data_IF_847008516006
#
_entry.id   IF_847008516006
#
_cell.length_a   1.000
_cell.length_b   1.000
_cell.length_c   1.000
_cell.angle_alpha   90.00
_cell.angle_beta   90.00
_cell.angle_gamma   90.00
#
_symmetry.space_group_name_H-M   'P 1'
#
loop_
_entity.id
_entity.type
_entity.pdbx_description
1 polymer ?
#
# COMPACT_ATOMS: atom_id res chain seq x y z
N UNK A 1 -15.35 -37.43 -43.11
CA UNK A 1 -15.88 -38.04 -42.22
C UNK A 1 -15.75 -37.88 -40.42
N UNK A 2 -16.38 -37.33 -39.95
CA UNK A 2 -15.96 -36.83 -38.47
C UNK A 2 -15.98 -38.67 -37.40
N UNK A 3 -14.82 -38.23 -37.14
CA UNK A 3 -14.88 -39.50 -35.50
C UNK A 3 -14.96 -38.27 -34.48
N UNK A 4 -15.97 -38.15 -34.07
CA UNK A 4 -16.16 -37.51 -32.99
C UNK A 4 -15.94 -38.67 -31.42
N UNK A 5 -14.74 -38.01 -31.04
CA UNK A 5 -14.55 -38.85 -29.67
C UNK A 5 -15.40 -38.62 -28.39
N UNK A 6 -15.74 -39.97 -28.57
CA UNK A 6 -16.83 -39.75 -27.01
C UNK A 6 -15.29 -39.34 -25.53
N UNK A 7 -15.54 -38.21 -24.90
CA UNK A 7 -14.95 -38.03 -23.67
C UNK A 7 -15.42 -38.57 -22.79
N UNK A 8 -15.15 -39.39 -22.24
CA UNK A 8 -15.60 -40.26 -21.29
C UNK A 8 -16.09 -40.10 -20.08
N UNK A 9 -17.20 -40.05 -19.90
CA UNK A 9 -18.45 -39.13 -18.71
C UNK A 9 -18.01 -39.47 -17.58
N UNK A 10 -17.16 -41.04 -17.76
CA UNK A 10 -17.15 -42.01 -16.16
C UNK A 10 -15.78 -40.81 -15.36
N UNK A 11 -14.93 -40.14 -16.36
CA UNK A 11 -13.87 -39.40 -15.94
C UNK A 11 -13.90 -38.26 -14.73
N UNK A 12 -14.73 -37.39 -15.69
CA UNK A 12 -15.64 -36.01 -15.10
C UNK A 12 -16.51 -36.34 -13.85
N UNK A 13 -17.17 -37.38 -13.72
CA UNK A 13 -17.99 -37.76 -12.65
C UNK A 13 -16.89 -38.47 -11.65
N UNK A 14 -15.86 -38.63 -11.81
CA UNK A 14 -15.07 -39.04 -10.55
C UNK A 14 -14.07 -37.89 -10.17
N UNK A 15 -13.85 -36.47 -11.19
CA UNK A 15 -13.33 -35.43 -10.53
C UNK A 15 -14.16 -34.53 -9.77
N UNK A 16 -15.51 -34.80 -10.02
CA UNK A 16 -16.21 -34.08 -9.12
C UNK A 16 -16.89 -34.30 -7.98
N UNK A 17 -16.81 -35.76 -7.98
CA UNK A 17 -17.25 -36.36 -6.64
C UNK A 17 -15.78 -36.22 -5.51
N UNK A 18 -14.36 -36.32 -6.04
CA UNK A 18 -13.25 -35.75 -4.95
C UNK A 18 -13.18 -34.81 -5.10
N UNK A 19 -13.40 -33.58 -5.44
CA UNK A 19 -13.86 -32.30 -5.33
C UNK A 19 -14.69 -32.07 -4.13
N UNK A 20 -15.66 -32.45 -4.59
CA UNK A 20 -16.85 -32.14 -3.39
C UNK A 20 -16.48 -32.76 -1.62
N UNK A 21 -16.08 -34.23 -1.92
CA UNK A 21 -15.58 -34.82 -1.06
C UNK A 21 -14.72 -34.40 -0.23
N UNK A 22 -13.28 -33.54 -0.76
CA UNK A 22 -12.53 -32.85 -0.05
C UNK A 22 -12.75 -31.37 0.64
N UNK A 23 -13.79 -30.95 -0.49
CA UNK A 23 -14.54 -29.33 -0.14
C UNK A 23 -15.56 -29.61 1.65
N UNK A 24 -16.48 -30.94 1.77
CA UNK A 24 -17.13 -31.52 2.61
C UNK A 24 -16.04 -31.32 3.62
N UNK A 25 -15.27 -32.02 3.40
CA UNK A 25 -13.99 -32.63 4.55
C UNK A 25 -13.15 -31.07 4.72
N UNK A 26 -13.39 -30.03 4.36
CA UNK A 26 -12.79 -28.79 4.77
C UNK A 26 -13.46 -28.11 5.36
N UNK A 27 -15.04 -28.34 5.29
CA UNK A 27 -15.85 -27.88 6.04
C UNK A 27 -16.68 -28.23 7.20
N UNK A 28 -15.83 -29.20 7.65
CA UNK A 28 -15.87 -30.29 8.68
C UNK A 28 -15.78 -29.33 10.20
N UNK A 29 -16.56 -28.62 11.30
CA UNK A 29 -16.25 -28.13 12.36
C UNK A 29 -14.68 -28.43 12.93
N UNK A 30 -13.52 -27.67 12.99
CA UNK A 30 -12.70 -28.13 14.19
C UNK A 30 -12.72 -28.09 15.26
N UNK A 31 -11.63 -28.80 15.91
CA UNK A 31 -12.11 -29.01 17.40
C UNK A 31 -12.01 -28.05 18.01
N UNK A 32 -12.41 -27.33 19.16
CA UNK A 32 -12.37 -26.09 20.22
C UNK A 32 -10.85 -25.92 20.53
N UNK A 33 -10.33 -26.78 20.69
CA UNK A 33 -8.74 -26.79 21.22
C UNK A 33 -7.29 -25.98 20.03
N UNK A 34 -7.85 -26.91 19.11
CA UNK A 34 -6.91 -26.75 17.79
C UNK A 34 -6.96 -25.19 17.05
N UNK A 35 -8.35 -24.63 17.18
CA UNK A 35 -8.76 -23.21 17.25
C UNK A 35 -8.45 -22.24 17.98
N UNK A 36 -8.60 -22.94 19.22
CA UNK A 36 -8.52 -21.74 20.70
C UNK A 36 -6.72 -21.38 20.23
N UNK A 37 -5.96 -22.32 20.42
CA UNK A 37 -4.37 -22.67 20.80
C UNK A 37 -4.10 -21.23 19.65
N UNK A 38 -4.44 -22.30 18.53
CA UNK A 38 -3.45 -21.23 17.34
C UNK A 38 -4.04 -19.15 17.23
N UNK A 39 -5.56 -19.38 17.61
CA UNK A 39 -6.11 -18.59 17.31
C UNK A 39 -5.54 -17.15 18.56
N UNK A 40 -5.65 -17.64 19.59
CA UNK A 40 -4.63 -17.17 20.88
C UNK A 40 -3.59 -16.06 20.85
N UNK A 41 -2.63 -17.36 20.57
CA UNK A 41 -1.07 -17.15 19.89
C UNK A 41 -0.85 -16.01 18.85
N UNK A 42 -2.06 -16.38 17.84
CA UNK A 42 -2.11 -15.34 16.80
C UNK A 42 -2.11 -13.69 17.07
N UNK A 43 -3.20 -13.23 18.28
CA UNK A 43 -3.68 -12.64 19.11
C UNK A 43 -2.66 -11.46 19.36
N UNK A 44 -1.89 -12.58 20.87
CA UNK A 44 -0.05 -12.35 20.80
C UNK A 44 0.84 -11.67 20.22
N UNK A 45 1.02 -12.29 18.89
CA UNK A 45 2.09 -11.80 17.70
C UNK A 45 1.40 -10.35 17.05
N UNK A 46 -0.11 -10.65 17.05
CA UNK A 46 -0.40 -8.89 16.20
C UNK A 46 -0.32 -8.18 17.28
N UNK A 47 -0.44 -7.93 18.37
CA UNK A 47 -0.63 -7.21 19.53
C UNK A 47 1.16 -6.93 19.83
N UNK A 48 1.95 -7.74 19.55
CA UNK A 48 3.53 -7.35 19.59
C UNK A 48 3.83 -6.18 18.58
N UNK A 49 3.22 -6.76 17.37
CA UNK A 49 4.17 -5.78 16.15
C UNK A 49 2.96 -5.03 16.44
N UNK A 50 1.94 -4.45 16.60
CA UNK A 50 1.62 -3.51 16.86
C UNK A 50 2.66 -2.63 18.08
N UNK A 51 2.82 -2.62 18.83
CA UNK A 51 3.95 -2.34 20.13
C UNK A 51 4.76 -2.00 19.48
N UNK A 52 5.64 -3.12 18.61
CA UNK A 52 6.98 -2.81 17.91
C UNK A 52 6.76 -1.65 17.14
N UNK A 53 6.37 -1.62 16.40
CA UNK A 53 5.67 -0.51 15.19
C UNK A 53 5.24 1.09 16.05
N UNK A 54 4.74 0.97 16.86
CA UNK A 54 4.25 2.32 17.58
C UNK A 54 5.00 2.84 18.34
N UNK A 55 6.16 1.76 19.00
CA UNK A 55 7.25 2.30 19.65
C UNK A 55 8.39 2.94 18.60
N UNK A 56 8.84 2.56 17.56
CA UNK A 56 9.53 2.61 16.90
C UNK A 56 9.37 4.08 15.69
N UNK A 57 8.02 4.25 15.66
CA UNK A 57 7.19 5.12 14.61
C UNK A 57 7.15 6.13 15.42
N UNK A 58 6.88 6.42 16.75
CA UNK A 58 6.32 7.33 17.25
C UNK A 58 8.07 8.43 17.73
N UNK A 59 8.64 8.07 17.11
CA UNK A 59 9.86 9.05 17.34
C UNK A 59 10.79 9.37 16.15
N UNK A 60 10.16 9.21 15.18
CA UNK A 60 10.23 9.42 13.25
C UNK A 60 9.89 11.03 12.96
N UNK A 61 8.96 11.00 13.94
CA UNK A 61 8.32 12.52 13.56
C UNK A 61 7.46 12.32 12.29
N UNK A 62 7.20 13.90 11.53
CA UNK A 62 6.06 13.65 10.48
C UNK A 62 6.93 13.04 8.75
N UNK A 63 6.13 12.10 8.24
CA UNK A 63 6.28 11.65 6.82
C UNK A 63 5.30 11.55 6.11
N UNK A 64 6.44 11.29 4.69
CA UNK A 64 5.28 11.16 3.76
C UNK A 64 5.73 9.93 3.08
N UNK A 65 4.28 8.75 2.92
CA UNK A 65 4.44 7.25 2.13
C UNK A 65 4.45 7.47 1.20
N UNK A 66 5.31 6.50 -0.09
CA UNK A 66 5.32 7.09 -1.18
C UNK A 66 5.26 5.23 -1.60
N UNK A 67 4.00 5.34 -2.39
CA UNK A 67 3.93 4.15 -2.99
C UNK A 67 3.85 3.94 -4.36
N UNK A 68 4.32 2.26 -5.14
CA UNK A 68 4.26 2.32 -6.58
C UNK A 68 4.87 0.85 -6.71
N UNK A 69 5.07 1.01 -8.02
CA UNK A 69 5.44 -0.57 -8.26
C UNK A 69 6.75 -0.91 -8.10
N UNK A 70 7.20 -2.65 -7.15
CA UNK A 70 8.33 -2.80 -7.24
C UNK A 70 8.81 -3.60 -8.29
N UNK A 71 8.09 -3.27 -9.53
CA UNK A 71 8.66 -3.96 -10.31
C UNK A 71 9.36 -2.74 -12.09
N UNK A 72 9.41 -2.05 -11.27
CA UNK A 72 9.79 -0.84 -12.05
C UNK A 72 11.92 -0.77 -11.91
N UNK A 73 12.20 -0.22 -12.62
CA UNK A 73 13.37 -0.47 -12.98
C UNK A 73 14.29 1.19 -12.81
N UNK A 74 15.42 1.34 -12.45
CA UNK A 74 16.04 2.33 -11.90
C UNK A 74 15.79 3.71 -13.63
N UNK A 75 16.03 2.72 -14.81
CA UNK A 75 16.07 3.46 -15.63
C UNK A 75 14.65 3.83 -16.21
N UNK A 76 13.71 4.02 -15.51
CA UNK A 76 12.36 4.23 -15.59
C UNK A 76 11.94 5.53 -15.17
N UNK A 77 11.34 6.40 -16.28
CA UNK A 77 11.18 7.93 -15.60
C UNK A 77 10.34 8.15 -14.24
N UNK A 78 9.74 7.23 -14.03
CA UNK A 78 8.89 7.20 -12.75
C UNK A 78 9.51 6.69 -11.46
N UNK A 79 10.64 5.97 -11.77
CA UNK A 79 11.92 5.48 -10.70
C UNK A 79 12.65 7.13 -10.16
N UNK A 80 12.91 7.94 -11.25
CA UNK A 80 13.61 8.91 -10.87
C UNK A 80 12.67 9.97 -10.62
N UNK A 81 11.71 10.14 -10.93
CA UNK A 81 10.71 10.96 -10.22
C UNK A 81 10.20 10.65 -9.01
N UNK A 82 10.13 9.35 -8.31
CA UNK A 82 10.02 9.06 -7.31
C UNK A 82 11.53 9.55 -5.80
N UNK A 83 12.22 9.36 -6.89
CA UNK A 83 13.86 10.05 -6.23
C UNK A 83 14.17 10.96 -5.96
N UNK A 84 13.47 12.25 -7.12
CA UNK A 84 13.70 13.46 -7.19
C UNK A 84 12.26 14.48 -5.78
N UNK A 85 11.45 13.50 -6.02
CA UNK A 85 9.88 13.56 -5.08
C UNK A 85 10.23 13.55 -3.67
N UNK A 86 10.82 12.52 -3.24
CA UNK A 86 11.84 12.32 -2.04
C UNK A 86 12.69 13.04 -1.48
N UNK A 87 13.65 13.23 -2.25
CA UNK A 87 14.53 14.20 -1.90
C UNK A 87 14.00 15.84 -1.60
N UNK A 88 13.27 16.04 -2.38
CA UNK A 88 12.35 17.51 -2.38
C UNK A 88 11.79 17.64 -1.12
N UNK A 89 11.08 16.31 -0.53
CA UNK A 89 9.90 16.07 0.49
C UNK A 89 10.56 15.75 1.90
N UNK A 90 11.60 15.40 1.63
CA UNK A 90 13.23 15.49 2.69
C UNK A 90 13.60 16.97 3.43
N UNK A 91 13.81 17.87 1.86
CA UNK A 91 14.01 19.04 2.23
C UNK A 91 13.36 19.96 3.11
N UNK A 92 12.05 19.30 2.97
CA UNK A 92 11.17 20.62 3.35
C UNK A 92 10.31 19.94 4.99
N UNK A 93 11.63 19.13 5.46
CA UNK A 93 11.27 18.71 6.85
C UNK A 93 10.49 17.34 6.81
N UNK A 94 10.25 16.85 5.90
CA UNK A 94 9.30 15.24 5.87
C UNK A 94 10.05 13.85 6.30
N UNK A 95 10.27 13.59 6.93
CA UNK A 95 10.55 11.29 6.31
C UNK A 95 9.78 11.04 5.03
N UNK A 96 10.22 10.18 4.56
CA UNK A 96 9.31 9.23 3.62
C UNK A 96 9.80 7.53 4.04
N UNK A 97 8.37 7.32 4.33
CA UNK A 97 7.69 5.77 4.31
C UNK A 97 7.68 5.25 3.09
N UNK A 98 8.37 4.24 2.64
CA UNK A 98 8.22 3.34 1.71
C UNK A 98 7.73 1.52 2.11
N UNK A 99 7.07 0.70 1.60
CA UNK A 99 6.80 -0.23 1.53
C UNK A 99 8.55 -1.37 1.90
N UNK A 100 9.91 -0.69 1.85
CA UNK A 100 11.10 -1.09 1.74
C UNK A 100 11.48 -2.10 0.69
N UNK A 101 10.68 -2.60 -0.53
CA UNK A 101 11.16 -3.34 -1.02
C UNK A 101 11.50 -2.45 -2.51
N UNK A 102 12.11 -3.52 -3.91
CA UNK A 102 12.65 -2.63 -4.90
C UNK A 102 11.85 -1.87 -5.65
N UNK A 103 12.27 -1.23 -7.11
CA UNK A 103 11.61 -0.20 -7.46
C UNK A 103 11.05 1.19 -7.04
N UNK A 104 10.05 1.18 -7.16
CA UNK A 104 9.49 2.61 -6.48
C UNK A 104 9.62 3.07 -4.82
N UNK A 105 9.73 1.76 -4.23
CA UNK A 105 9.75 1.56 -2.92
C UNK A 105 11.01 1.92 -2.41
N UNK A 106 12.62 2.00 -3.44
CA UNK A 106 13.73 1.58 -3.25
C UNK A 106 14.12 3.39 -4.02
N UNK A 107 13.35 3.49 -4.78
CA UNK A 107 13.42 4.87 -5.33
C UNK A 107 13.28 6.12 -4.40
N UNK A 108 12.15 5.49 -3.81
CA UNK A 108 11.73 6.45 -2.37
C UNK A 108 12.59 7.09 -1.34
N UNK A 109 13.07 5.82 -0.77
CA UNK A 109 14.33 5.75 0.31
C UNK A 109 15.09 6.35 -0.18
N UNK A 110 16.18 5.92 -1.85
CA UNK A 110 17.10 6.64 -2.25
C UNK A 110 16.46 7.66 -2.15
N UNK A 111 15.75 8.94 -2.95
CA UNK A 111 15.54 10.24 -2.83
C UNK A 111 16.13 10.65 -1.54
N UNK A 112 15.05 10.00 -0.12
CA UNK A 112 15.37 10.49 1.49
C UNK A 112 16.56 9.91 1.87
N UNK A 113 16.98 9.38 1.49
CA UNK A 113 18.87 8.88 1.60
C UNK A 113 19.53 9.99 1.27
N UNK A 114 19.43 10.70 0.01
CA UNK A 114 20.11 11.65 -0.79
C UNK A 114 19.83 12.85 -0.06
N UNK A 115 18.54 13.27 0.25
CA UNK A 115 18.00 14.76 0.96
C UNK A 115 18.43 14.47 2.39
N UNK A 116 19.44 13.57 2.66
CA UNK A 116 19.74 13.35 4.46
C UNK A 116 18.76 13.22 4.96
N UNK A 117 17.53 12.89 5.08
CA UNK A 117 16.28 12.65 5.67
C UNK A 117 16.38 11.62 6.61
N UNK A 118 14.65 11.03 7.52
CA UNK A 118 14.28 10.33 7.36
C UNK A 118 13.99 9.15 6.22
N UNK A 119 14.90 7.87 6.34
CA UNK A 119 14.50 6.95 4.94
C UNK A 119 13.63 5.77 6.24
N UNK A 120 12.88 5.20 6.14
CA UNK A 120 12.02 4.41 6.39
C UNK A 120 11.43 3.26 6.01
N UNK A 121 11.36 1.82 6.39
CA UNK A 121 10.92 0.93 5.49
C UNK A 121 9.69 0.10 6.06
N UNK A 122 8.97 -0.25 6.21
CA UNK A 122 8.07 -1.21 6.54
C UNK A 122 8.00 -1.90 5.83
N UNK A 123 8.83 -3.39 6.06
CA UNK A 123 9.01 -4.40 5.34
C UNK A 123 7.59 -5.37 5.80
N UNK A 124 7.44 -6.69 4.45
CA UNK A 124 6.86 -7.71 5.05
C UNK A 124 7.58 -9.01 4.32
N UNK A 125 7.46 -9.69 5.23
CA UNK A 125 7.54 -11.33 4.65
C UNK A 125 7.16 -11.76 3.44
N UNK A 126 7.23 -11.92 2.20
CA UNK A 126 6.58 -12.52 1.39
C UNK A 126 7.85 -13.63 0.37
N UNK A 127 7.14 -14.89 -0.17
CA UNK A 127 8.23 -15.67 -0.61
C UNK A 127 8.75 -15.03 -1.47
N UNK A 128 8.71 -14.07 -2.40
CA UNK A 128 9.58 -13.75 -3.84
C UNK A 128 9.76 -12.44 -3.50
N UNK A 129 10.11 -11.52 -2.45
CA UNK A 129 10.73 -10.24 -2.32
C UNK A 129 11.48 -10.80 -0.75
N UNK A 130 12.58 -10.61 -1.24
CA UNK A 130 13.35 -11.51 0.07
C UNK A 130 14.88 -10.58 0.68
N UNK A 131 14.97 -9.21 -0.25
CA UNK A 131 15.91 -8.03 -0.28
C UNK A 131 15.24 -6.60 0.12
N UNK A 132 15.71 -6.04 1.65
CA UNK A 132 15.31 -4.86 1.98
C UNK A 132 16.31 -4.04 0.82
N UNK A 133 15.83 -2.85 0.56
CA UNK A 133 16.85 -1.92 -0.24
C UNK A 133 17.58 -1.47 1.03
N UNK A 134 18.86 -0.86 -0.07
CA UNK A 134 19.90 -0.13 1.13
C UNK A 134 19.93 0.67 1.34
N UNK A 135 18.80 2.10 1.51
CA UNK A 135 18.78 3.51 1.44
C UNK A 135 17.86 3.94 2.33
N UNK A 136 17.08 2.04 3.11
CA UNK A 136 16.45 2.51 4.26
C UNK A 136 17.41 2.50 5.77
N UNK A 137 16.85 3.62 6.28
CA UNK A 137 17.68 3.81 7.83
C UNK A 137 17.95 2.61 8.81
N UNK A 138 18.95 1.34 9.16
CA UNK A 138 18.84 0.32 10.21
C UNK A 138 17.76 0.51 10.87
N UNK A 139 17.75 1.90 11.72
CA UNK A 139 16.76 1.82 13.17
C UNK A 139 15.60 2.40 12.58
N UNK A 140 15.57 2.66 11.60
CA UNK A 140 14.11 2.82 11.01
C UNK A 140 13.61 1.71 9.72
N UNK A 141 13.95 0.49 10.29
CA UNK A 141 13.70 -0.67 9.60
C UNK A 141 12.66 -1.84 10.32
N UNK A 142 11.28 -1.53 9.88
CA UNK A 142 10.46 -2.72 10.50
C UNK A 142 10.19 -3.92 9.74
N UNK A 143 10.04 -4.83 10.18
CA UNK A 143 9.61 -5.93 9.70
C UNK A 143 8.10 -6.82 10.29
N UNK A 144 7.28 -6.63 9.40
CA UNK A 144 5.77 -7.13 9.75
C UNK A 144 5.26 -8.69 8.94
N UNK A 145 4.70 -9.54 9.83
CA UNK A 145 4.35 -10.79 8.92
C UNK A 145 2.46 -10.71 8.86
N UNK A 146 1.69 -9.63 9.37
CA UNK A 146 0.46 -9.11 9.13
C UNK A 146 0.26 -7.83 8.47
N UNK A 147 -0.15 -7.92 6.85
CA UNK A 147 -0.61 -6.81 6.36
C UNK A 147 -1.15 -5.66 6.68
N UNK A 148 -2.49 -5.96 7.50
CA UNK A 148 -3.16 -5.29 8.40
C UNK A 148 -2.60 -4.35 9.64
N UNK A 149 -1.39 -4.61 9.98
CA UNK A 149 -0.58 -4.09 10.85
C UNK A 149 0.27 -2.98 10.63
N UNK A 150 0.89 -3.16 9.31
CA UNK A 150 1.55 -2.55 8.31
C UNK A 150 1.19 -1.57 7.97
N UNK A 151 -0.49 -2.26 7.32
CA UNK A 151 -1.12 -0.65 7.01
C UNK A 151 -1.79 0.49 7.68
N UNK A 152 -1.78 0.25 9.17
CA UNK A 152 -2.02 1.22 10.65
C UNK A 152 -0.80 1.84 10.07
N UNK A 153 0.44 1.61 10.19
CA UNK A 153 1.35 1.93 10.24
C UNK A 153 1.71 3.29 9.31
N UNK A 154 1.77 2.78 7.93
CA UNK A 154 1.21 3.65 6.92
C UNK A 154 0.40 4.81 6.88
N UNK A 155 -0.72 4.63 7.35
CA UNK A 155 -2.01 5.61 7.76
C UNK A 155 -1.43 6.31 8.90
N UNK A 156 -1.32 5.90 9.97
CA UNK A 156 -1.25 6.48 11.22
C UNK A 156 0.11 7.36 11.24
N UNK A 157 1.15 7.14 10.53
CA UNK A 157 2.49 8.23 10.48
C UNK A 157 2.69 8.93 9.73
N UNK A 158 1.88 8.96 8.34
CA UNK A 158 2.01 9.60 7.18
C UNK A 158 0.85 10.66 7.41
N UNK A 159 1.63 11.44 6.57
CA UNK A 159 1.19 13.13 6.17
C UNK A 159 0.43 13.83 5.11
N UNK A 160 0.84 12.72 4.40
CA UNK A 160 0.49 12.56 2.66
C UNK A 160 0.98 11.22 2.24
N UNK A 161 0.24 10.97 1.14
CA UNK A 161 0.46 10.01 0.06
C UNK A 161 1.17 10.69 -1.12
N UNK A 162 2.40 10.12 -1.86
CA UNK A 162 2.90 9.87 -3.17
C UNK A 162 2.32 8.48 -4.00
N UNK A 163 1.66 8.35 -4.69
CA UNK A 163 1.26 7.09 -5.34
C UNK A 163 1.62 7.50 -6.86
N UNK A 164 2.32 6.83 -7.21
CA UNK A 164 3.32 6.88 -8.29
C UNK A 164 2.73 5.09 -9.03
N UNK A 165 3.17 5.13 -10.24
CA UNK A 165 2.46 3.84 -11.03
C UNK A 165 2.98 2.26 -10.52
N UNK A 166 2.10 1.83 -10.51
CA UNK A 166 1.76 0.99 -9.40
C UNK A 166 0.94 -0.06 -9.76
N UNK A 167 0.78 -1.36 -9.34
CA UNK A 167 0.25 -2.50 -9.68
C UNK A 167 -1.38 -2.66 -8.07
N UNK A 168 -1.46 -4.16 -7.73
CA UNK A 168 -2.27 -3.98 -7.07
C UNK A 168 -2.13 -3.93 -5.61
N UNK A 169 -0.74 -4.11 -5.48
CA UNK A 169 -0.51 -3.46 -3.94
C UNK A 169 -0.46 -1.58 -3.15
N UNK A 170 0.01 -1.03 -4.81
CA UNK A 170 -0.34 0.59 -4.82
C UNK A 170 -1.72 0.97 -4.58
N UNK A 171 -2.65 0.18 -5.46
CA UNK A 171 -4.12 0.49 -5.77
C UNK A 171 -4.87 -0.03 -4.53
N UNK A 172 -4.05 -1.22 -3.57
CA UNK A 172 -4.87 -1.56 -2.35
C UNK A 172 -4.72 -0.31 -0.96
N UNK A 173 -3.49 0.29 -1.05
CA UNK A 173 -2.90 1.55 -0.82
C UNK A 173 -3.51 2.90 -0.53
N UNK A 174 -3.66 3.01 -2.30
CA UNK A 174 -4.94 4.42 -2.36
C UNK A 174 -6.17 4.22 -1.66
N UNK A 175 -6.86 2.81 -2.36
CA UNK A 175 -7.91 3.14 -2.14
C UNK A 175 -8.91 2.90 -0.80
N UNK A 176 -7.69 2.48 0.03
CA UNK A 176 -8.19 2.21 1.54
C UNK A 176 -7.79 3.61 2.49
N UNK A 177 -7.01 4.27 1.96
CA UNK A 177 -6.77 5.55 2.79
C UNK A 177 -7.93 6.94 1.88
N UNK A 178 -8.20 6.58 0.41
CA UNK A 178 -9.32 7.29 0.63
C UNK A 178 -10.77 7.06 1.18
N UNK A 179 -10.94 5.66 1.15
CA UNK A 179 -12.30 5.07 2.08
C UNK A 179 -11.85 5.40 3.56
N UNK A 180 -10.99 5.30 4.21
CA UNK A 180 -10.88 5.93 5.58
C UNK A 180 -11.37 7.38 5.65
N UNK A 181 -10.17 8.65 4.35
CA UNK A 181 -11.12 9.95 4.76
C UNK A 181 -12.62 10.05 4.18
N UNK A 182 -12.76 9.17 2.96
CA UNK A 182 -14.12 9.38 2.75
C UNK A 182 -15.15 9.16 3.96
N UNK A 183 -15.02 8.00 4.94
CA UNK A 183 -15.59 7.74 6.38
C UNK A 183 -15.51 8.45 7.26
N UNK A 184 -14.51 9.79 7.45
CA UNK A 184 -13.82 10.38 8.14
C UNK A 184 -13.37 9.56 9.35
N UNK A 185 -12.74 8.23 9.00
CA UNK A 185 -12.24 6.94 10.40
C UNK A 185 -10.79 7.93 10.50
N UNK A 186 -10.18 8.71 9.32
CA UNK A 186 -8.43 9.80 9.65
C UNK A 186 -9.83 11.28 9.56
N UNK A 187 -8.49 11.93 9.66
CA UNK A 187 -7.92 13.54 9.23
C UNK A 187 -8.17 13.18 7.37
N UNK A 188 -8.27 14.65 7.04
CA UNK A 188 -8.10 14.59 5.52
C UNK A 188 -6.17 14.96 5.45
N UNK A 189 -5.66 14.05 4.92
CA UNK A 189 -4.56 14.35 3.80
C UNK A 189 -4.01 14.61 2.71
N UNK A 190 -2.92 15.33 2.35
CA UNK A 190 -3.01 14.90 0.72
C UNK A 190 -2.67 13.80 0.15
N UNK A 191 -3.75 13.27 -0.53
CA UNK A 191 -3.09 12.49 -1.48
C UNK A 191 -3.15 12.56 -3.11
N UNK A 192 -1.73 12.32 -3.85
CA UNK A 192 -1.32 12.80 -4.58
C UNK A 192 -0.61 11.46 -5.66
N UNK A 193 -1.73 11.66 -6.67
CA UNK A 193 -1.16 10.82 -7.99
C UNK A 193 -0.10 11.12 -8.54
N UNK A 194 0.97 10.60 -9.11
CA UNK A 194 1.83 11.07 -10.27
C UNK A 194 1.84 10.24 -11.51
N UNK A 195 1.89 11.21 -12.52
CA UNK A 195 1.58 10.43 -13.54
C UNK A 195 0.50 10.66 -14.25
N UNK A 196 -0.36 11.40 -15.57
CA UNK A 196 -2.03 11.21 -15.34
C UNK A 196 -2.03 10.64 -16.56
N UNK A 197 -1.04 10.14 -17.43
CA UNK A 197 -1.33 9.21 -18.29
C UNK A 197 -1.27 8.07 -17.64
N UNK A 198 -0.80 7.31 -16.70
CA UNK A 198 -0.78 6.16 -16.18
C UNK A 198 -2.58 6.20 -15.65
N UNK A 199 -2.73 7.28 -14.39
CA UNK A 199 -3.88 7.11 -13.94
C UNK A 199 -5.12 7.49 -14.80
N UNK A 200 -5.04 8.17 -15.49
CA UNK A 200 -6.32 8.60 -16.35
C UNK A 200 -7.19 7.41 -16.69
N UNK A 201 -6.85 6.67 -17.30
CA UNK A 201 -7.99 5.41 -17.69
C UNK A 201 -8.80 5.22 -15.79
N UNK A 202 -7.89 4.65 -14.90
CA UNK A 202 -8.98 4.46 -13.92
C UNK A 202 -9.77 5.54 -12.92
N UNK A 203 -9.13 7.05 -12.96
CA UNK A 203 -9.75 7.97 -12.64
C UNK A 203 -10.94 8.78 -13.21
N UNK A 204 -10.91 7.73 -15.00
CA UNK A 204 -12.39 8.19 -16.28
C UNK A 204 -12.72 7.15 -15.46
N UNK A 205 -13.20 5.49 -15.29
CA UNK A 205 -13.47 5.09 -14.59
C UNK A 205 -14.08 5.42 -13.11
N UNK A 206 -13.88 6.24 -12.35
CA UNK A 206 -14.26 6.35 -11.26
C UNK A 206 -15.15 7.56 -11.28
N UNK A 207 -15.04 8.50 -12.66
CA UNK A 207 -15.98 9.36 -12.80
C UNK A 207 -17.23 9.02 -13.94
N UNK A 208 -17.07 7.92 -14.62
CA UNK A 208 -17.93 7.49 -15.76
C UNK A 208 -18.76 6.54 -15.10
N UNK A 209 -18.13 6.07 -14.15
CA UNK A 209 -19.07 4.48 -13.96
C UNK A 209 -19.40 4.73 -11.99
N UNK A 210 -18.03 4.63 -11.28
CA UNK A 210 -18.64 4.98 -9.54
C UNK A 210 -19.35 6.26 -9.54
N UNK A 211 -19.29 7.56 -9.79
CA UNK A 211 -19.67 8.79 -9.63
C UNK A 211 -21.55 8.18 -10.62
N UNK A 212 -21.08 8.16 -11.71
CA UNK A 212 -22.51 8.26 -12.64
C UNK A 212 -23.57 7.42 -11.98
N UNK A 213 -23.30 6.08 -11.34
CA UNK A 213 -23.92 5.06 -10.68
C UNK A 213 -24.42 4.98 -9.34
N UNK A 214 -23.88 6.47 -8.65
CA UNK A 214 -24.20 6.94 -7.37
C UNK A 214 -23.16 6.09 -6.19
N UNK A 215 -22.07 5.64 -6.58
CA UNK A 215 -21.65 5.01 -5.79
C UNK A 215 -20.57 5.53 -4.83
N UNK A 216 -19.97 6.51 -5.69
CA UNK A 216 -18.95 7.79 -4.83
C UNK A 216 -19.97 9.41 -4.93
N UNK A 217 -19.56 10.12 -3.81
CA UNK A 217 -20.31 11.42 -3.92
C UNK A 217 -19.64 12.59 -5.03
N UNK A 218 -19.77 13.67 -5.60
CA UNK A 218 -18.68 14.79 -6.64
C UNK A 218 -18.06 14.80 -5.88
N UNK A 219 -17.65 15.50 -4.19
CA UNK A 219 -16.69 15.59 -3.33
C UNK A 219 -15.72 14.49 -3.37
N UNK A 220 -16.03 13.38 -3.40
CA UNK A 220 -15.04 12.25 -3.13
C UNK A 220 -13.82 12.65 -4.19
N UNK A 221 -14.01 12.77 -5.72
CA UNK A 221 -13.09 13.11 -6.42
C UNK A 221 -11.70 13.99 -5.93
N UNK A 222 -12.24 15.08 -5.22
CA UNK A 222 -11.39 16.19 -4.43
C UNK A 222 -10.29 15.64 -3.55
N UNK A 223 -10.28 13.98 -3.26
CA UNK A 223 -9.82 13.62 -2.19
C UNK A 223 -8.28 13.29 -2.79
N UNK A 224 -7.88 13.56 -3.79
CA UNK A 224 -6.69 13.28 -4.70
C UNK A 224 -6.24 14.56 -5.86
N UNK A 225 -5.14 14.39 -5.26
CA UNK A 225 -4.62 15.58 -6.89
C UNK A 225 -3.48 14.84 -7.98
N UNK A 226 -4.08 15.16 -9.32
CA UNK A 226 -2.95 14.17 -10.05
C UNK A 226 -1.69 15.19 -10.45
N UNK A 227 -0.57 14.96 -10.78
CA UNK A 227 0.28 16.04 -11.55
C UNK A 227 1.80 15.12 -12.15
N UNK A 228 2.50 15.80 -12.19
CA UNK A 228 3.08 15.13 -13.40
C UNK A 228 4.77 15.54 -13.68
N UNK A 229 5.23 16.04 -12.64
CA UNK A 229 5.98 16.88 -11.81
C UNK A 229 6.33 16.83 -10.37
N UNK A 230 8.04 16.96 -9.69
CA UNK A 230 7.98 16.47 -8.79
C UNK A 230 7.94 17.68 -8.00
N UNK A 231 8.07 18.67 -8.44
CA UNK A 231 7.84 20.43 -8.04
C UNK A 231 6.26 20.58 -7.97
N UNK A 232 5.40 20.07 -8.79
CA UNK A 232 3.90 19.89 -8.33
C UNK A 232 3.53 18.62 -7.23
N UNK A 233 4.22 17.86 -7.29
CA UNK A 233 3.60 16.80 -5.64
C UNK A 233 4.12 17.50 -5.09
N UNK A 234 4.96 18.30 -4.85
CA UNK A 234 5.88 18.26 -3.08
C UNK A 234 5.20 20.10 -2.73
N UNK A 235 5.16 20.83 -3.88
CA UNK A 235 3.91 22.20 -3.93
C UNK A 235 2.44 21.90 -3.23
N UNK A 236 1.92 20.47 -3.67
CA UNK A 236 0.95 20.49 -3.16
C UNK A 236 0.82 19.69 -1.54
N UNK A 237 1.90 19.07 -1.22
CA UNK A 237 1.79 19.01 -0.07
C UNK A 237 2.28 20.08 0.83
N UNK A 238 3.20 20.91 0.43
CA UNK A 238 3.42 22.04 1.91
C UNK A 238 2.55 23.02 1.38
N UNK A 239 1.53 23.25 0.65
CA UNK A 239 0.05 24.15 0.04
C UNK A 239 -1.05 23.07 1.26
N UNK A 240 -0.93 22.09 1.68
CA UNK A 240 -1.89 21.55 2.37
C UNK A 240 -1.42 22.08 4.14
N UNK A 241 -0.21 22.14 4.13
CA UNK A 241 0.27 22.34 5.33
C UNK A 241 0.75 23.82 5.49
N UNK A 242 0.73 24.56 4.60
CA UNK A 242 0.83 26.11 4.63
C UNK A 242 -0.69 26.50 5.87
N UNK A 243 -1.72 25.85 5.52
CA UNK A 243 -3.38 25.83 5.73
C UNK A 243 -3.10 24.71 7.49
N UNK A 244 -2.67 23.50 7.52
CA UNK A 244 -3.39 23.23 8.40
C UNK A 244 -1.86 22.22 9.01
N UNK A 245 -2.26 22.45 10.34
CA UNK A 245 -1.56 21.62 11.28
C UNK A 245 -1.11 20.15 11.33
N UNK A 246 0.34 19.69 11.46
CA UNK A 246 0.25 18.12 11.65
C UNK A 246 0.02 17.75 12.51
N UNK A 247 -0.88 16.57 12.35
CA UNK A 247 -1.26 15.85 13.76
C UNK A 247 -1.08 13.80 12.73
N UNK A 248 -1.00 13.00 13.97
CA UNK A 248 -0.55 11.51 13.64
C UNK A 248 -2.22 11.15 13.43
N UNK A 249 -2.30 10.38 12.22
CA UNK A 249 -3.46 10.05 12.15
C UNK A 249 -4.01 8.91 13.56
N UNK A 250 -5.53 8.71 13.38
CA UNK A 250 -6.17 8.37 14.90
C UNK A 250 -5.86 9.10 15.73
#
# INVERSE_FOLDING_TARGET
MRTEGTRDESLENTELDINESKLHNSLREKTWDETITKDSWMVFKVMAEFVDGYEKMARIGPCVSIFGSARLKPESKYYEMAVEIAEKITKIGFGVITGGGPGIMEAGNKGAFNGEGKSIGLNIDLPFEQHFNPYINKLYSLNFDYFFVRKVMFVKYSQGFIVMPGGFGTLDELTEAMTLIQTNKIGRFPIVLVGSEFWGGLLGWFKETLLKEGMISEGDLDLYRVVDTADEAVAHIKAFYDKYSVNVNF
#
